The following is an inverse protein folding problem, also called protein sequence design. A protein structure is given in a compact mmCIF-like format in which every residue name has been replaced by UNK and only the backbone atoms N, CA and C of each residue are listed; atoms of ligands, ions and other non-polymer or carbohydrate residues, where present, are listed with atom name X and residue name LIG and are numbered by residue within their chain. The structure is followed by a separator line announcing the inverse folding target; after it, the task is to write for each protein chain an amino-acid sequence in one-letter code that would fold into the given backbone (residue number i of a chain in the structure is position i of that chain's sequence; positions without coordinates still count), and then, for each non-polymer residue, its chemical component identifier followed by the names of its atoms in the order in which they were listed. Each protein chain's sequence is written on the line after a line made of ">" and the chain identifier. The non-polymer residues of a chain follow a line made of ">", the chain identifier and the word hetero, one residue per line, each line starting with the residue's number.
data_IF_599199117825
#
_entry.id   IF_599199117825
#
_cell.length_a   1.000
_cell.length_b   1.000
_cell.length_c   1.000
_cell.angle_alpha   90.00
_cell.angle_beta   90.00
_cell.angle_gamma   90.00
#
_symmetry.space_group_name_H-M   'P 1'
#
loop_
_entity.id
_entity.type
_entity.pdbx_description
1 polymer ?
#
# COMPACT_ATOMS: atom_id res chain seq x y z
N UNK A 1 38.42 0.49 0.41
CA UNK A 1 38.41 1.53 1.75
C UNK A 1 36.76 1.68 1.88
N UNK A 2 36.08 0.91 1.93
CA UNK A 2 34.62 0.55 1.90
C UNK A 2 33.72 -0.26 2.80
N UNK A 3 34.71 -0.95 3.76
CA UNK A 3 34.59 -1.91 4.83
C UNK A 3 34.53 -0.94 5.69
N UNK A 4 35.46 0.26 5.80
CA UNK A 4 35.13 1.05 7.17
C UNK A 4 34.09 1.99 6.93
N UNK A 5 33.52 2.41 5.96
CA UNK A 5 32.44 3.05 5.47
C UNK A 5 30.92 2.69 6.01
N UNK A 6 30.76 1.32 5.55
CA UNK A 6 30.14 0.04 5.89
C UNK A 6 29.65 0.22 7.34
N UNK A 7 31.02 0.04 7.88
CA UNK A 7 31.11 -0.03 9.68
C UNK A 7 30.42 1.21 10.31
N UNK A 8 30.92 2.78 9.95
CA UNK A 8 30.84 3.38 10.48
C UNK A 8 29.08 3.96 10.05
N UNK A 9 28.19 3.83 8.76
CA UNK A 9 26.68 3.85 8.97
C UNK A 9 26.47 2.89 9.99
N UNK A 10 26.91 1.67 10.07
CA UNK A 10 26.25 0.13 10.91
C UNK A 10 26.35 1.01 12.41
N UNK A 11 27.22 1.93 12.82
CA UNK A 11 27.55 2.27 13.79
C UNK A 11 26.74 2.97 14.12
N UNK A 12 26.70 4.11 13.48
CA UNK A 12 25.43 4.97 13.62
C UNK A 12 23.76 5.34 13.29
N UNK A 13 23.88 3.79 13.19
CA UNK A 13 21.99 3.79 13.18
C UNK A 13 21.86 3.63 14.20
N UNK A 14 22.27 2.82 15.47
CA UNK A 14 21.40 2.55 16.43
C UNK A 14 22.49 2.89 17.94
N UNK A 15 22.61 3.71 18.18
CA UNK A 15 23.28 3.55 19.79
C UNK A 15 22.93 3.30 20.55
N UNK A 16 23.38 2.63 21.60
CA UNK A 16 23.29 1.58 22.72
C UNK A 16 22.03 2.22 23.24
N UNK A 17 20.77 1.85 23.05
CA UNK A 17 19.70 2.32 24.18
C UNK A 17 19.80 1.11 25.29
N UNK A 18 19.94 1.89 26.59
CA UNK A 18 19.11 1.81 27.81
C UNK A 18 17.85 1.30 28.09
N UNK A 19 17.92 -0.09 28.47
CA UNK A 19 16.36 -1.09 29.17
C UNK A 19 15.94 -0.19 29.97
N UNK A 20 14.49 0.12 29.55
CA UNK A 20 13.63 1.09 30.52
C UNK A 20 12.69 0.20 30.72
N UNK A 21 12.66 -0.33 32.05
CA UNK A 21 12.18 -1.50 32.54
C UNK A 21 10.73 -0.38 33.54
N UNK A 22 9.54 -1.12 33.02
CA UNK A 22 8.54 -0.21 32.87
C UNK A 22 7.76 -1.46 34.18
N UNK A 23 7.85 -0.87 35.36
CA UNK A 23 7.20 -1.31 36.47
C UNK A 23 5.20 -0.87 36.62
N UNK A 24 5.08 -2.26 36.71
CA UNK A 24 3.19 -1.83 36.12
C UNK A 24 2.32 -1.28 37.35
N UNK A 25 1.69 -0.43 37.16
CA UNK A 25 0.59 0.15 38.41
C UNK A 25 0.63 1.92 38.46
N UNK A 26 -0.39 2.33 38.49
CA UNK A 26 -0.37 3.78 38.50
C UNK A 26 -0.16 5.19 37.78
N UNK A 27 0.47 4.36 36.35
CA UNK A 27 1.09 5.03 35.75
C UNK A 27 0.58 5.83 34.31
N UNK A 28 -0.85 6.07 34.24
CA UNK A 28 -1.14 5.97 33.02
C UNK A 28 -1.28 7.61 32.62
N UNK A 29 -1.39 8.64 33.44
CA UNK A 29 -1.36 10.18 33.10
C UNK A 29 0.27 10.43 33.01
N UNK A 30 0.91 9.57 33.62
CA UNK A 30 2.73 9.95 33.83
C UNK A 30 2.77 9.86 32.83
N UNK A 31 3.11 8.42 32.37
CA UNK A 31 3.64 7.80 31.12
C UNK A 31 3.10 8.83 29.55
N UNK A 32 1.89 9.03 29.77
CA UNK A 32 1.59 9.93 28.14
C UNK A 32 1.95 10.99 28.37
N UNK A 33 2.91 11.92 29.37
CA UNK A 33 3.49 13.03 29.50
C UNK A 33 4.59 12.51 29.08
N UNK A 34 5.25 11.41 29.37
CA UNK A 34 6.96 11.33 29.00
C UNK A 34 6.71 10.58 28.06
N UNK A 35 6.18 10.34 27.06
CA UNK A 35 5.81 9.87 25.68
C UNK A 35 5.70 11.29 24.68
N UNK A 36 4.63 11.72 24.57
CA UNK A 36 4.47 12.85 24.09
C UNK A 36 6.32 13.91 23.98
N UNK A 37 6.63 14.16 25.42
CA UNK A 37 8.15 14.52 25.56
C UNK A 37 9.26 14.12 24.56
N UNK A 38 9.10 12.79 24.66
CA UNK A 38 10.26 12.10 23.45
C UNK A 38 9.69 12.53 22.17
N UNK A 39 8.71 12.21 21.87
CA UNK A 39 8.20 12.81 20.48
C UNK A 39 8.28 13.87 20.20
N UNK A 40 8.26 14.53 21.23
CA UNK A 40 8.63 16.48 20.63
C UNK A 40 9.80 16.67 20.66
N UNK A 41 10.99 15.84 21.23
CA UNK A 41 12.50 15.50 21.34
C UNK A 41 13.24 14.82 19.82
N UNK A 42 12.20 13.74 19.30
CA UNK A 42 12.34 13.17 18.21
C UNK A 42 11.92 14.23 17.28
N UNK A 43 11.37 15.54 17.22
CA UNK A 43 10.65 15.86 16.47
C UNK A 43 11.92 16.79 15.76
N UNK A 44 12.51 17.23 17.08
CA UNK A 44 13.03 18.87 16.96
C UNK A 44 14.52 18.01 16.55
N UNK A 45 14.85 16.98 16.77
CA UNK A 45 16.09 16.70 16.18
C UNK A 45 15.97 16.32 14.70
N UNK A 46 14.51 15.76 14.16
CA UNK A 46 14.36 15.42 12.82
C UNK A 46 14.62 16.98 12.18
N UNK A 47 14.13 18.14 12.83
CA UNK A 47 13.76 19.53 12.10
C UNK A 47 15.85 20.29 12.00
N UNK A 48 16.19 19.14 12.75
CA UNK A 48 18.00 19.50 12.37
C UNK A 48 18.54 19.18 11.19
N UNK A 49 17.96 18.13 10.64
CA UNK A 49 18.09 17.75 9.63
C UNK A 49 18.21 18.16 8.32
N UNK A 50 18.60 18.36 7.15
CA UNK A 50 18.28 18.97 5.82
C UNK A 50 17.11 17.95 5.16
N UNK A 51 16.65 16.85 6.09
CA UNK A 51 15.63 16.09 5.38
C UNK A 51 14.75 16.13 6.30
N UNK A 52 13.61 16.56 6.52
CA UNK A 52 12.42 16.75 7.44
C UNK A 52 11.63 15.63 7.34
N UNK A 53 11.95 14.27 7.83
CA UNK A 53 10.91 12.82 7.79
C UNK A 53 9.79 13.46 8.64
N UNK A 54 9.55 14.24 9.74
CA UNK A 54 8.42 14.21 10.58
C UNK A 54 7.57 15.57 10.51
N UNK A 55 7.36 16.13 8.81
CA UNK A 55 6.38 17.11 8.79
C UNK A 55 4.48 16.90 7.99
N UNK A 56 4.45 15.32 8.07
CA UNK A 56 2.96 15.41 7.68
C UNK A 56 2.11 14.48 8.91
N UNK A 57 0.99 15.66 9.00
CA UNK A 57 -0.08 15.20 9.75
C UNK A 57 -0.85 13.66 9.48
N UNK A 58 -1.11 13.46 10.47
CA UNK A 58 -1.83 12.16 10.60
C UNK A 58 -2.99 12.22 9.51
N UNK A 59 -3.57 12.90 9.78
CA UNK A 59 -4.55 13.15 8.84
C UNK A 59 -4.65 13.15 7.33
N UNK A 60 -3.19 13.35 6.97
CA UNK A 60 -2.89 13.67 5.27
C UNK A 60 -2.27 12.37 5.33
N UNK A 61 -1.60 11.96 6.02
CA UNK A 61 -1.07 10.10 5.68
C UNK A 61 -2.47 9.25 5.88
N UNK A 62 -3.39 9.38 6.36
CA UNK A 62 -4.74 8.31 6.28
C UNK A 62 -5.42 8.72 4.73
N UNK A 63 -5.70 9.60 4.58
CA UNK A 63 -6.23 10.57 3.53
C UNK A 63 -5.96 9.68 2.19
N UNK A 64 -4.32 9.97 2.71
CA UNK A 64 -3.02 9.49 1.32
C UNK A 64 -3.30 7.81 0.93
N UNK A 65 -3.10 7.19 2.40
CA UNK A 65 -3.19 5.55 2.34
C UNK A 65 -4.51 5.24 2.11
N UNK A 66 -5.47 5.59 2.50
CA UNK A 66 -7.06 5.25 1.91
C UNK A 66 -6.91 5.36 0.64
N UNK A 67 -6.80 6.51 0.09
CA UNK A 67 -6.74 6.82 -1.69
C UNK A 67 -6.30 5.47 -2.60
N UNK A 68 -4.82 5.20 -2.08
CA UNK A 68 -4.36 4.20 -2.65
C UNK A 68 -4.36 2.77 -2.70
N UNK A 69 -4.98 2.29 -1.53
CA UNK A 69 -5.41 0.71 -1.31
C UNK A 69 -6.95 0.88 -1.91
N UNK A 70 -8.07 2.18 -1.95
CA UNK A 70 -9.00 1.75 -2.56
C UNK A 70 -8.89 1.55 -4.12
N UNK A 71 -8.06 2.30 -5.00
CA UNK A 71 -7.82 1.90 -6.11
C UNK A 71 -7.39 0.63 -6.44
N UNK A 72 -6.20 0.34 -5.82
CA UNK A 72 -6.04 -1.08 -5.66
C UNK A 72 -7.04 -2.37 -5.47
N UNK A 73 -7.76 -2.30 -4.76
CA UNK A 73 -9.22 -2.72 -4.43
C UNK A 73 -9.95 -2.74 -5.38
N UNK A 74 -10.40 -2.25 -5.86
CA UNK A 74 -11.73 -1.86 -6.70
C UNK A 74 -11.08 -2.46 -8.14
N UNK A 75 -9.90 -2.51 -8.58
CA UNK A 75 -9.39 -2.78 -10.12
C UNK A 75 -9.30 -4.81 -9.99
N UNK A 76 -8.58 -5.30 -8.80
CA UNK A 76 -8.50 -6.22 -8.38
C UNK A 76 -9.62 -7.11 -8.35
N UNK A 77 -10.61 -6.75 -7.29
CA UNK A 77 -11.36 -7.42 -6.64
C UNK A 77 -13.04 -7.80 -7.24
N UNK A 78 -12.96 -7.00 -8.34
CA UNK A 78 -14.37 -6.80 -9.38
C UNK A 78 -13.87 -7.92 -10.04
N UNK A 79 -12.51 -8.46 -10.32
CA UNK A 79 -12.86 -9.88 -11.08
C UNK A 79 -12.65 -10.85 -10.22
N UNK A 80 -12.03 -11.10 -8.94
CA UNK A 80 -12.05 -11.63 -8.34
C UNK A 80 -13.78 -11.87 -7.84
N UNK A 81 -14.89 -11.84 -7.25
CA UNK A 81 -16.12 -11.58 -7.20
C UNK A 81 -16.43 -12.24 -8.50
N UNK A 82 -16.15 -12.02 -9.59
CA UNK A 82 -16.50 -12.57 -10.79
C UNK A 82 -16.37 -13.76 -10.73
N UNK A 83 -15.46 -14.31 -10.41
CA UNK A 83 -14.95 -16.04 -10.40
C UNK A 83 -15.26 -16.48 -9.03
N UNK A 84 -15.62 -15.84 -8.18
CA UNK A 84 -15.91 -16.59 -6.35
C UNK A 84 -17.03 -16.12 -6.44
N UNK A 85 -17.77 -15.49 -6.94
CA UNK A 85 -19.38 -15.35 -6.46
C UNK A 85 -19.46 -14.29 -5.15
N UNK A 86 -20.36 -13.56 -5.00
CA UNK A 86 -20.80 -12.93 -3.66
C UNK A 86 -20.74 -13.63 -2.39
N UNK A 87 -20.98 -14.94 -2.21
CA UNK A 87 -20.97 -15.16 -0.77
C UNK A 87 -19.54 -15.85 -0.63
N UNK A 88 -18.86 -16.26 -1.25
CA UNK A 88 -17.62 -16.73 -0.71
C UNK A 88 -16.44 -15.52 -0.85
N UNK A 89 -16.96 -14.55 -2.09
CA UNK A 89 -16.04 -13.17 -1.82
C UNK A 89 -15.92 -12.57 -0.99
N UNK A 90 -17.65 -12.26 -0.04
CA UNK A 90 -17.77 -11.34 0.62
C UNK A 90 -16.54 -12.28 1.92
N UNK A 91 -16.74 -13.28 2.05
CA UNK A 91 -16.17 -14.26 3.45
C UNK A 91 -14.95 -13.87 3.50
N UNK A 92 -14.18 -14.22 2.31
CA UNK A 92 -12.64 -13.65 1.96
C UNK A 92 -12.47 -12.32 2.31
N UNK A 93 -13.54 -11.08 1.80
CA UNK A 93 -13.04 -10.18 1.62
C UNK A 93 -12.75 -9.21 3.71
N UNK A 94 -14.15 -10.17 4.10
CA UNK A 94 -14.03 -9.80 5.59
C UNK A 94 -13.10 -10.49 6.28
N UNK A 95 -12.47 -11.68 6.09
CA UNK A 95 -11.31 -12.38 7.18
C UNK A 95 -10.42 -11.83 6.56
N UNK A 96 -10.05 -10.79 5.54
CA UNK A 96 -8.59 -10.45 4.90
C UNK A 96 -8.50 -9.15 6.10
N UNK A 97 -10.00 -8.31 6.31
CA UNK A 97 -10.01 -7.10 7.03
C UNK A 97 -9.53 -7.41 8.12
N UNK A 98 -10.08 -8.58 8.70
CA UNK A 98 -10.04 -8.69 10.22
C UNK A 98 -8.70 -8.63 10.67
N UNK A 99 -8.18 -9.67 9.22
CA UNK A 99 -6.59 -10.04 9.84
C UNK A 99 -5.96 -8.78 9.74
N UNK A 100 -5.67 -8.30 8.96
CA UNK A 100 -5.82 -6.57 8.70
C UNK A 100 -5.51 -5.57 9.93
N UNK A 101 -7.03 -5.44 10.32
CA UNK A 101 -7.27 -4.35 11.44
C UNK A 101 -6.50 -5.39 12.82
N UNK A 102 -6.59 -6.51 13.02
CA UNK A 102 -5.80 -7.12 14.21
C UNK A 102 -4.43 -6.36 14.35
N UNK A 103 -3.61 -6.73 13.03
CA UNK A 103 -1.96 -6.89 12.75
C UNK A 103 -2.16 -4.91 12.72
N UNK A 104 -3.03 -4.03 12.00
CA UNK A 104 -2.71 -2.25 12.16
C UNK A 104 -2.71 -2.04 13.89
N UNK A 105 -3.93 -2.36 14.72
CA UNK A 105 -4.24 -2.14 16.19
C UNK A 105 -2.38 -2.23 16.75
N UNK A 106 -2.42 -4.08 16.79
CA UNK A 106 -1.14 -4.32 17.10
C UNK A 106 0.26 -3.88 16.72
N UNK A 107 0.82 -3.47 15.70
CA UNK A 107 1.54 -2.33 14.93
C UNK A 107 1.19 -1.35 15.79
N UNK A 108 0.40 -0.31 15.30
CA UNK A 108 0.17 0.37 16.18
C UNK A 108 0.70 0.65 17.85
N UNK A 109 0.09 -0.19 18.64
CA UNK A 109 0.14 0.03 19.77
C UNK A 109 1.54 -0.45 20.17
N UNK A 110 2.53 -0.80 19.46
CA UNK A 110 3.99 -0.94 19.63
C UNK A 110 4.61 -0.05 19.48
N UNK A 111 4.26 0.66 18.10
CA UNK A 111 4.90 1.52 17.56
C UNK A 111 4.91 3.23 18.50
N UNK A 112 3.52 3.35 19.41
CA UNK A 112 3.05 4.22 20.42
C UNK A 112 4.03 3.59 21.61
N UNK A 113 4.59 2.25 22.03
CA UNK A 113 5.44 1.86 23.28
C UNK A 113 6.92 2.61 23.11
N UNK A 114 7.22 2.36 21.64
CA UNK A 114 8.63 2.51 20.97
C UNK A 114 8.64 3.56 19.84
N UNK A 115 8.54 4.57 20.00
CA UNK A 115 8.54 5.99 19.32
C UNK A 115 9.76 6.38 18.45
N UNK A 116 10.84 5.67 19.15
CA UNK A 116 12.09 6.02 18.37
C UNK A 116 12.45 5.00 16.94
N UNK A 117 11.33 3.95 16.28
CA UNK A 117 11.35 3.04 15.00
C UNK A 117 10.42 4.45 14.23
N UNK A 118 11.28 4.15 13.24
CA UNK A 118 11.24 4.95 12.28
C UNK A 118 10.74 4.19 11.23
N UNK A 119 11.25 2.82 10.55
CA UNK A 119 11.00 2.15 9.49
C UNK A 119 10.49 0.63 9.82
N UNK A 120 10.13 0.12 9.22
CA UNK A 120 9.53 -0.78 9.40
C UNK A 120 10.88 -2.43 9.88
N UNK A 121 11.77 -1.78 8.80
CA UNK A 121 12.91 -2.97 9.01
C UNK A 121 13.28 -2.46 10.74
N UNK A 122 13.67 -1.38 11.24
CA UNK A 122 13.82 -1.73 12.45
C UNK A 122 12.61 -2.05 13.32
N UNK A 123 11.00 -1.94 13.27
CA UNK A 123 10.03 -2.61 13.61
C UNK A 123 10.67 -4.68 13.67
N UNK A 124 11.05 -4.68 12.32
CA UNK A 124 11.64 -6.22 12.33
C UNK A 124 12.77 -6.69 13.01
N UNK A 125 13.61 -5.61 13.63
CA UNK A 125 14.89 -5.79 14.27
C UNK A 125 14.64 -5.50 15.64
N UNK A 126 13.58 -5.21 16.09
CA UNK A 126 13.42 -4.78 17.01
C UNK A 126 12.15 -5.91 17.87
N UNK A 127 10.94 -6.37 16.98
CA UNK A 127 10.13 -7.62 16.77
C UNK A 127 10.98 -9.27 16.79
N UNK A 128 12.46 -8.79 16.39
CA UNK A 128 12.77 -10.64 16.63
C UNK A 128 14.37 -10.12 17.28
N UNK A 129 13.69 -9.73 18.59
CA UNK A 129 15.27 -9.25 19.94
C UNK A 129 16.28 -8.95 19.34
N UNK A 130 16.27 -8.13 17.97
CA UNK A 130 17.67 -7.09 17.82
C UNK A 130 18.28 -8.30 17.12
N UNK A 131 17.38 -9.29 16.19
CA UNK A 131 18.27 -9.93 15.15
C UNK A 131 18.82 -8.85 13.98
N UNK A 132 20.07 -8.66 13.97
CA UNK A 132 20.59 -8.06 12.19
C UNK A 132 19.63 -8.73 11.43
N UNK A 133 19.81 -10.09 10.90
CA UNK A 133 19.16 -11.26 10.30
C UNK A 133 17.89 -10.79 9.79
N UNK A 134 16.73 -10.79 10.89
CA UNK A 134 15.64 -9.98 10.86
C UNK A 134 15.74 -8.51 9.81
N UNK A 135 16.41 -7.76 10.22
CA UNK A 135 16.98 -6.32 9.42
C UNK A 135 16.89 -6.50 8.17
N UNK A 136 17.43 -7.19 7.99
CA UNK A 136 18.21 -7.55 6.33
C UNK A 136 17.03 -7.90 5.67
N UNK A 137 16.56 -8.88 6.54
CA UNK A 137 15.34 -9.79 5.53
C UNK A 137 13.95 -8.74 5.59
N UNK A 138 13.57 -8.23 6.61
CA UNK A 138 12.55 -7.07 6.41
C UNK A 138 12.57 -6.20 5.34
N UNK A 139 14.03 -6.01 5.04
CA UNK A 139 14.88 -5.10 4.16
C UNK A 139 14.19 -5.13 2.62
N UNK A 140 14.84 -6.42 2.45
CA UNK A 140 14.83 -7.20 1.44
C UNK A 140 13.45 -7.36 1.10
N UNK A 141 12.16 -7.76 1.67
CA UNK A 141 10.95 -8.13 1.45
C UNK A 141 10.36 -6.73 1.42
N UNK A 142 10.24 -6.13 2.16
CA UNK A 142 9.86 -4.45 1.51
C UNK A 142 10.23 -3.76 0.32
N UNK A 143 11.92 -3.90 -0.03
CA UNK A 143 12.15 -3.35 -1.30
C UNK A 143 11.66 -4.22 -2.25
N UNK A 144 11.55 -5.60 -2.11
CA UNK A 144 11.00 -6.40 -3.49
C UNK A 144 9.43 -6.28 -3.17
N UNK A 145 8.51 -6.02 -2.06
CA UNK A 145 7.59 -5.55 -1.90
C UNK A 145 7.17 -4.06 -3.16
N UNK A 146 7.90 -3.28 -2.78
CA UNK A 146 7.70 -1.90 -3.16
C UNK A 146 7.89 -2.13 -5.24
N UNK A 147 9.21 -2.94 -5.12
CA UNK A 147 9.36 -3.32 -6.67
C UNK A 147 8.48 -3.67 -7.46
N UNK A 148 7.76 -5.32 -7.24
CA UNK A 148 6.58 -5.04 -7.33
C UNK A 148 5.58 -4.33 -7.94
N UNK A 149 4.83 -3.29 -6.90
CA UNK A 149 3.94 -2.24 -6.66
C UNK A 149 4.48 -1.32 -7.85
N UNK A 150 5.56 -0.77 -7.87
CA UNK A 150 5.49 -0.17 -9.21
C UNK A 150 5.46 -1.16 -10.44
N UNK A 151 5.97 -2.54 -10.66
CA UNK A 151 6.03 -2.98 -11.38
C UNK A 151 4.00 -2.76 -12.22
N UNK A 152 3.46 -2.88 -11.08
CA UNK A 152 1.76 -3.40 -11.39
C UNK A 152 1.64 -2.12 -11.69
N UNK A 153 2.06 -1.08 -10.91
CA UNK A 153 1.41 0.72 -11.83
C UNK A 153 1.86 0.56 -13.16
N UNK A 154 3.21 0.05 -13.50
CA UNK A 154 3.32 0.60 -15.01
C UNK A 154 2.76 -0.66 -15.80
N UNK A 155 2.24 -1.42 -15.47
CA UNK A 155 1.41 -2.47 -16.22
C UNK A 155 -0.37 -1.60 -15.93
N UNK A 156 -0.63 -1.13 -15.06
CA UNK A 156 -1.69 -0.57 -15.57
C UNK A 156 -1.83 0.70 -16.23
N UNK A 157 -0.86 1.41 -16.46
CA UNK A 157 -0.32 2.54 -17.22
C UNK A 157 -0.71 2.41 -18.80
N UNK A 158 0.19 0.60 -19.33
CA UNK A 158 0.24 0.28 -20.21
C UNK A 158 -1.05 -0.07 -20.44
N UNK A 159 -1.85 -0.48 -19.49
CA UNK A 159 -3.02 -0.91 -20.30
C UNK A 159 -4.14 -0.25 -20.38
N UNK A 160 -4.26 0.99 -19.94
CA UNK A 160 -5.34 2.66 -19.89
C UNK A 160 -4.44 3.10 -21.17
N UNK A 161 -3.30 3.16 -21.81
CA UNK A 161 -3.00 3.20 -22.87
C UNK A 161 -3.47 2.54 -24.36
N UNK A 162 -3.32 1.09 -23.93
CA UNK A 162 -3.71 0.29 -24.77
C UNK A 162 -5.20 0.70 -25.35
N UNK A 163 -5.69 1.06 -24.53
CA UNK A 163 -7.37 1.26 -23.97
C UNK A 163 -7.54 2.68 -25.18
N UNK A 164 -6.84 3.04 -24.48
CA UNK A 164 -7.14 4.66 -24.90
C UNK A 164 -6.45 4.89 -26.63
N UNK A 165 -6.15 4.14 -27.23
CA UNK A 165 -4.76 4.01 -28.55
C UNK A 165 -6.11 2.66 -29.29
N UNK A 166 -7.06 2.24 -28.98
CA UNK A 166 -7.13 1.25 -29.96
C UNK A 166 -6.28 0.11 -30.04
N UNK A 167 -5.53 -0.28 -29.20
CA UNK A 167 -4.50 -1.06 -29.31
C UNK A 167 -3.58 -0.91 -30.53
N UNK A 168 -3.14 0.31 -30.84
CA UNK A 168 -2.63 0.85 -32.15
C UNK A 168 -0.97 0.08 -31.86
N UNK A 169 0.04 -0.21 -30.73
CA UNK A 169 0.98 -0.43 -30.86
C UNK A 169 0.87 -1.82 -29.72
N UNK A 170 2.27 -2.40 -29.64
CA UNK A 170 2.42 -3.41 -28.02
C UNK A 170 2.42 -3.18 -27.31
N UNK A 171 1.55 -3.77 -26.05
CA UNK A 171 1.61 -3.44 -24.37
C UNK A 171 2.92 -3.23 -24.04
N UNK A 172 4.02 -3.79 -24.54
CA UNK A 172 5.41 -3.62 -24.54
C UNK A 172 6.26 -2.32 -24.23
N UNK A 173 5.97 -1.44 -25.60
CA UNK A 173 6.24 0.14 -25.83
C UNK A 173 5.55 0.64 -24.63
N UNK A 174 4.08 0.64 -24.71
CA UNK A 174 3.65 1.10 -23.75
C UNK A 174 3.65 1.08 -22.27
N UNK A 175 4.51 0.03 -21.82
CA UNK A 175 4.62 -0.04 -20.73
C UNK A 175 5.91 0.51 -20.58
N UNK A 176 7.18 0.75 -21.47
CA UNK A 176 8.20 1.82 -21.73
C UNK A 176 7.58 3.24 -21.51
N UNK A 177 6.55 3.38 -22.20
CA UNK A 177 6.09 4.74 -22.07
C UNK A 177 5.69 5.20 -20.54
N UNK A 178 4.77 4.07 -20.04
CA UNK A 178 4.46 3.94 -18.46
C UNK A 178 5.84 4.68 -17.38
N UNK A 179 6.75 3.88 -17.71
CA UNK A 179 8.14 3.55 -16.59
C UNK A 179 8.36 5.11 -17.11
N UNK A 180 8.92 4.92 -18.12
CA UNK A 180 9.55 6.68 -18.59
C UNK A 180 8.94 8.13 -17.66
N UNK A 181 7.70 8.47 -18.01
CA UNK A 181 6.75 8.92 -17.36
C UNK A 181 6.95 9.17 -16.05
N UNK A 182 7.18 7.65 -15.55
CA UNK A 182 7.14 7.44 -13.85
C UNK A 182 8.50 7.95 -12.95
N UNK A 183 9.82 7.92 -14.15
CA UNK A 183 10.54 8.05 -13.59
C UNK A 183 11.08 9.67 -13.91
N UNK A 184 10.27 10.24 -14.50
CA UNK A 184 10.31 12.11 -14.56
C UNK A 184 9.70 12.56 -13.88
N UNK A 185 8.71 12.08 -13.78
CA UNK A 185 7.18 12.19 -12.29
C UNK A 185 8.04 12.03 -10.89
N UNK A 186 9.16 10.98 -10.52
CA UNK A 186 10.09 11.32 -9.78
C UNK A 186 10.51 12.31 -9.05
N UNK A 187 11.39 12.86 -10.36
CA UNK A 187 12.39 14.05 -9.86
C UNK A 187 12.43 14.91 -8.90
N UNK A 188 10.74 15.20 -8.55
CA UNK A 188 10.56 16.31 -7.84
C UNK A 188 10.73 15.59 -6.12
N UNK A 189 11.98 15.36 -5.48
CA UNK A 189 12.04 15.25 -4.61
C UNK A 189 11.75 15.50 -3.14
N UNK A 190 11.20 17.02 -3.14
CA UNK A 190 11.06 17.49 -2.07
C UNK A 190 9.40 16.84 -1.41
N UNK A 191 9.75 16.93 0.13
CA UNK A 191 8.38 15.95 0.30
C UNK A 191 7.11 17.05 1.04
N UNK A 192 7.88 18.18 0.81
CA UNK A 192 6.00 19.41 0.61
C UNK A 192 5.77 19.29 -0.80
N UNK A 193 6.02 19.36 -1.83
CA UNK A 193 5.69 19.32 -3.18
C UNK A 193 4.59 18.24 -3.77
N UNK A 194 4.96 16.58 -2.99
CA UNK A 194 4.93 15.46 -2.68
C UNK A 194 3.43 15.05 -2.22
N UNK A 195 3.01 15.95 -0.97
CA UNK A 195 2.10 15.65 -0.27
C UNK A 195 1.04 16.53 -0.41
N UNK A 196 1.21 17.57 -2.07
CA UNK A 196 -0.03 18.53 -2.66
C UNK A 196 -0.38 17.84 -3.62
N UNK A 197 0.65 17.47 -4.45
CA UNK A 197 0.48 15.89 -5.48
C UNK A 197 -0.07 15.29 -5.51
N UNK A 198 0.10 14.50 -4.16
CA UNK A 198 -0.50 13.05 -3.96
C UNK A 198 -2.73 13.60 -3.77
N UNK A 199 -2.42 14.55 -2.65
CA UNK A 199 -3.91 15.00 -2.66
C UNK A 199 -4.92 15.23 -4.12
N UNK A 200 -4.14 15.94 -4.70
CA UNK A 200 -4.54 16.00 -6.23
C UNK A 200 -5.01 14.72 -6.68
N UNK A 201 -4.07 14.04 -6.90
CA UNK A 201 -4.41 12.52 -7.17
C UNK A 201 -5.57 11.66 -6.60
N UNK A 202 -5.27 11.89 -5.38
CA UNK A 202 -6.55 10.92 -4.67
C UNK A 202 -7.80 11.60 -5.08
N UNK A 203 -8.16 13.54 -5.40
CA UNK A 203 -9.29 13.48 -5.95
C UNK A 203 -9.47 13.93 -6.91
N UNK A 204 -8.93 13.33 -7.90
CA UNK A 204 -9.11 12.86 -9.48
C UNK A 204 -9.33 11.63 -9.31
N UNK A 205 -8.56 10.30 -8.65
CA UNK A 205 -8.84 9.41 -8.58
C UNK A 205 -10.65 9.34 -7.95
N UNK A 206 -11.08 9.85 -6.72
CA UNK A 206 -12.13 10.03 -6.22
C UNK A 206 -13.44 10.40 -7.38
N UNK A 207 -13.11 10.98 -8.09
CA UNK A 207 -13.91 11.82 -9.28
C UNK A 207 -14.24 10.38 -10.46
N UNK A 208 -12.80 9.49 -10.57
CA UNK A 208 -12.76 8.65 -11.75
C UNK A 208 -13.94 7.66 -11.12
N UNK A 209 -13.40 7.25 -9.86
CA UNK A 209 -14.45 6.26 -9.27
C UNK A 209 -16.17 6.54 -9.37
N UNK A 210 -16.34 7.87 -9.03
CA UNK A 210 -17.90 8.77 -8.74
C UNK A 210 -18.07 8.60 -10.20
N UNK A 211 -17.43 8.59 -11.13
CA UNK A 211 -17.99 8.63 -12.65
C UNK A 211 -18.19 7.83 -13.52
N UNK A 212 -17.23 6.41 -12.88
CA UNK A 212 -17.37 5.18 -13.17
C UNK A 212 -18.79 4.11 -12.85
N UNK A 213 -18.73 4.76 -11.13
CA UNK A 213 -20.26 4.00 -10.48
C UNK A 213 -21.49 4.32 -11.21
N UNK A 214 -21.34 6.12 -11.61
CA UNK A 214 -22.92 6.50 -12.63
C UNK A 214 -22.76 5.97 -13.84
N UNK A 215 -21.72 5.89 -14.82
CA UNK A 215 -21.62 5.18 -16.03
C UNK A 215 -22.26 3.86 -16.47
N UNK A 216 -21.67 3.23 -15.07
CA UNK A 216 -22.08 1.78 -15.18
C UNK A 216 -23.18 1.26 -14.29
N UNK A 217 -23.75 2.02 -13.63
CA UNK A 217 -25.67 2.47 -13.45
C UNK A 217 -26.74 3.00 -14.22
N UNK A 218 -25.93 3.96 -15.08
CA UNK A 218 -27.04 4.20 -16.55
C UNK A 218 -26.98 3.27 -17.37
N UNK A 219 -25.81 2.74 -17.70
CA UNK A 219 -25.48 2.10 -19.38
C UNK A 219 -26.50 0.73 -19.16
N UNK A 220 -27.45 0.26 -19.93
CA UNK A 220 -27.78 -1.09 -20.08
C UNK A 220 -27.44 -2.17 -20.18
N UNK A 221 -25.88 -2.16 -21.02
CA UNK A 221 -24.89 -3.55 -20.99
C UNK A 221 -23.54 -2.85 -21.23
N UNK A 222 -22.90 -3.25 -21.19
CA UNK A 222 -21.25 -3.34 -21.16
C UNK A 222 -20.46 -3.99 -22.81
N UNK A 223 -20.12 -2.52 -23.22
CA UNK A 223 -20.14 -2.57 -24.84
C UNK A 223 -18.64 -3.58 -24.94
N UNK A 224 -17.89 -3.73 -24.34
CA UNK A 224 -16.81 -4.41 -23.85
C UNK A 224 -16.50 -5.48 -22.57
N UNK A 225 -16.69 -6.82 -22.55
CA UNK A 225 -16.07 -7.31 -21.50
C UNK A 225 -14.69 -8.33 -21.72
N UNK A 226 -14.62 -9.22 -20.90
CA UNK A 226 -13.47 -10.69 -21.08
C UNK A 226 -14.57 -11.87 -21.89
N UNK A 227 -15.52 -11.68 -22.21
CA UNK A 227 -15.90 -12.48 -22.96
C UNK A 227 -16.61 -12.08 -24.32
N UNK A 228 -16.07 -10.70 -24.91
CA UNK A 228 -15.85 -10.66 -25.94
C UNK A 228 -16.98 -9.14 -25.82
N UNK A 229 -17.50 -8.44 -27.34
CA UNK A 229 -18.31 -7.18 -27.49
C UNK A 229 -20.09 -7.66 -27.22
N UNK A 230 -20.68 -6.98 -26.87
CA UNK A 230 -22.23 -7.50 -26.40
C UNK A 230 -22.55 -7.37 -27.79
N UNK A 231 -23.26 -7.81 -28.14
CA UNK A 231 -24.67 -8.57 -27.88
C UNK A 231 -24.15 -9.48 -27.61
N UNK A 232 -22.83 -10.31 -28.53
CA UNK A 232 -21.73 -11.43 -28.52
C UNK A 232 -21.60 -12.30 -27.36
N UNK A 233 -21.45 -11.34 -26.18
CA UNK A 233 -21.08 -11.89 -24.91
C UNK A 233 -22.03 -12.19 -23.81
N UNK A 234 -23.30 -11.98 -24.84
CA UNK A 234 -24.36 -11.90 -23.65
C UNK A 234 -24.79 -11.01 -22.60
N UNK A 235 -25.60 -11.15 -21.52
CA UNK A 235 -26.04 -9.84 -20.28
C UNK A 235 -25.42 -10.27 -19.23
N UNK A 236 -24.40 -9.27 -18.35
CA UNK A 236 -23.66 -9.80 -17.10
C UNK A 236 -24.63 -10.29 -16.04
N UNK A 237 -24.10 -11.17 -15.75
CA UNK A 237 -25.13 -12.24 -14.50
C UNK A 237 -23.80 -11.87 -13.35
N UNK A 238 -24.04 -11.63 -12.41
CA UNK A 238 -23.53 -12.32 -10.95
C UNK A 238 -24.24 -13.41 -10.13
N UNK A 239 -23.27 -13.91 -9.64
CA UNK A 239 -23.97 -15.09 -9.04
C UNK A 239 -23.41 -15.42 -7.71
N UNK A 240 -24.21 -15.90 -6.76
CA UNK A 240 -24.16 -15.98 -5.36
C UNK A 240 -22.74 -16.97 -5.12
N UNK A 241 -22.55 -17.74 -6.07
CA UNK A 241 -21.84 -19.02 -6.17
C UNK A 241 -20.35 -19.59 -7.28
N UNK A 242 -19.63 -19.81 -6.89
CA UNK A 242 -18.46 -19.86 -8.29
C UNK A 242 -19.70 -20.77 -9.39
N UNK A 243 -19.25 -20.43 -10.68
CA UNK A 243 -19.70 -20.48 -11.59
C UNK A 243 -19.30 -22.48 -12.05
N UNK A 244 -20.65 -23.39 -12.44
CA UNK A 244 -19.52 -24.37 -12.85
C UNK A 244 -18.86 -24.81 -13.62
N UNK A 245 -17.45 -25.37 -13.59
CA UNK A 245 -16.38 -25.17 -14.54
C UNK A 245 -15.12 -24.22 -13.78
N UNK A 246 -15.11 -23.41 -12.88
CA UNK A 246 -14.67 -22.80 -11.91
C UNK A 246 -13.16 -24.07 -11.58
N UNK A 247 -11.83 -23.71 -11.70
CA UNK A 247 -11.00 -24.81 -11.14
C UNK A 247 -10.85 -24.27 -10.07
N UNK A 248 -10.18 -25.30 -8.83
CA UNK A 248 -9.34 -24.42 -8.06
C UNK A 248 -8.61 -23.75 -8.27
N UNK A 249 -7.78 -23.51 -8.70
CA UNK A 249 -6.59 -22.80 -8.93
C UNK A 249 -7.33 -21.36 -9.20
N UNK A 250 -8.03 -21.30 -10.42
CA UNK A 250 -8.56 -19.80 -10.72
C UNK A 250 -9.62 -19.53 -8.96
N UNK A 251 -10.34 -20.14 -8.10
CA UNK A 251 -10.71 -20.01 -6.53
C UNK A 251 -9.44 -19.18 -6.33
N UNK A 252 -8.21 -19.80 -6.23
CA UNK A 252 -7.56 -19.60 -5.16
C UNK A 252 -6.35 -18.28 -6.00
N UNK A 253 -6.22 -18.11 -6.82
CA UNK A 253 -6.12 -16.49 -7.77
C UNK A 253 -6.87 -15.85 -7.49
N UNK A 254 -8.07 -15.86 -7.42
CA UNK A 254 -9.01 -14.70 -6.87
C UNK A 254 -9.07 -14.64 -5.37
N UNK A 255 -9.36 -15.52 -4.69
CA UNK A 255 -8.62 -15.67 -2.95
C UNK A 255 -7.11 -14.70 -2.75
N UNK A 256 -6.54 -15.09 -3.16
CA UNK A 256 -4.64 -14.19 -3.25
C UNK A 256 -5.29 -12.55 -3.79
N UNK A 257 -5.83 -12.55 -4.99
CA UNK A 257 -5.78 -11.03 -5.31
C UNK A 257 -7.21 -10.08 -4.24
N UNK A 258 -7.46 -10.36 -3.58
CA UNK A 258 -8.56 -10.29 -2.20
C UNK A 258 -7.94 -10.02 -1.28
N UNK A 259 -6.88 -10.73 -0.78
CA UNK A 259 -6.20 -10.80 0.79
C UNK A 259 -4.71 -9.91 0.14
#
# INVERSE_FOLDING_TARGET
>A
MDDKLDRSISKTAYPDEKPVDVGEGEEHGAGRRLSIQIIHDLVAEDHTHEIKLRTMSWQKAAWLLCGDQVCLAIMAQTWSLSVLGWVPGIITMVGAGILFWITSITMHKYIMKYPQIRDICDFGYYAFGRSRLAYEFTGFMLLTNNILLIGFHVLTAAKILNTLSDHSQCTVVFSVIGMLIGIVMSIPRTLRHISFMSMFSAFCMAIAILLFLIFAGIEDHPGYGYYGTYPAAGEVRTYAWPLPGTTWVNCMNAVLNIT
#
